data_IF_411560324355
#
_entry.id   IF_411560324355
#
_cell.length_a   1.000
_cell.length_b   1.000
_cell.length_c   1.000
_cell.angle_alpha   90.00
_cell.angle_beta   90.00
_cell.angle_gamma   90.00
#
_symmetry.space_group_name_H-M   'P 1'
#
loop_
_entity.id
_entity.type
_entity.pdbx_description
1 polymer ?
#
# COMPACT_ATOMS: atom_id res chain seq x y z
N UNK A 1 -1.06 -11.39 -18.26
CA UNK A 1 -0.08 -9.93 -18.07
C UNK A 1 -1.43 -9.09 -17.12
N UNK A 2 -0.77 -9.31 -15.97
CA UNK A 2 -1.63 -8.34 -14.79
C UNK A 2 -0.46 -7.01 -14.57
N UNK A 3 -0.52 -6.00 -15.75
CA UNK A 3 0.11 -4.51 -15.96
C UNK A 3 -0.89 -4.16 -14.55
N UNK A 4 -0.57 -4.34 -13.36
CA UNK A 4 -1.46 -3.57 -12.42
C UNK A 4 -0.37 -1.78 -12.49
N UNK A 5 -0.80 -1.09 -12.75
CA UNK A 5 -0.47 0.45 -12.81
C UNK A 5 -0.35 1.00 -11.20
N UNK A 6 0.29 0.44 -9.95
CA UNK A 6 0.74 0.81 -8.69
C UNK A 6 2.14 0.35 -9.07
N UNK A 7 2.64 1.10 -9.41
CA UNK A 7 4.43 1.46 -9.49
C UNK A 7 4.83 1.55 -7.81
N UNK A 8 4.32 0.72 -6.80
CA UNK A 8 4.41 0.74 -5.89
C UNK A 8 6.27 0.39 -5.67
N UNK A 9 7.28 1.24 -4.89
CA UNK A 9 8.54 0.48 -4.28
C UNK A 9 8.53 1.11 -2.83
N UNK A 10 9.37 -0.08 -2.55
CA UNK A 10 10.09 0.30 -1.02
C UNK A 10 10.23 1.57 -0.43
N UNK A 11 10.26 2.55 0.78
CA UNK A 11 10.08 3.59 0.97
C UNK A 11 9.16 5.30 -0.02
N UNK A 12 8.15 4.47 -0.53
CA UNK A 12 7.24 5.31 -0.67
C UNK A 12 5.98 5.90 0.09
N UNK A 13 5.73 6.79 0.36
CA UNK A 13 4.60 7.56 0.92
C UNK A 13 3.24 7.11 0.51
N UNK A 14 2.83 6.69 0.51
CA UNK A 14 1.40 6.47 0.61
C UNK A 14 0.02 7.13 1.45
N UNK A 15 -1.06 6.98 1.03
CA UNK A 15 -2.25 7.14 1.52
C UNK A 15 -2.66 5.19 1.61
N UNK A 16 -3.27 4.92 2.83
CA UNK A 16 -4.17 3.68 3.01
C UNK A 16 -5.70 4.27 2.83
N UNK A 17 -6.46 3.38 2.00
CA UNK A 17 -7.90 3.77 2.18
C UNK A 17 -8.06 2.38 2.39
N UNK A 18 -9.31 2.21 3.57
CA UNK A 18 -9.82 0.97 3.73
C UNK A 18 -11.52 0.72 3.23
N UNK A 19 -12.22 -0.48 2.93
CA UNK A 19 -12.66 -0.87 2.54
C UNK A 19 -14.43 0.34 2.68
N UNK A 20 -13.84 1.13 3.54
CA UNK A 20 -15.46 2.04 3.99
C UNK A 20 -14.86 3.22 3.16
N UNK A 21 -13.78 3.34 2.89
CA UNK A 21 -13.52 4.68 2.06
C UNK A 21 -12.80 5.97 3.14
N UNK A 22 -12.25 5.26 4.29
CA UNK A 22 -11.22 5.99 5.30
C UNK A 22 -10.04 5.81 4.71
N UNK A 23 -9.29 7.48 4.36
CA UNK A 23 -7.79 7.23 4.50
C UNK A 23 -7.11 7.73 5.84
N UNK A 24 -6.49 7.31 5.44
CA UNK A 24 -5.29 6.73 6.55
C UNK A 24 -3.43 7.01 6.02
N UNK A 25 -2.76 7.92 6.81
CA UNK A 25 -1.58 7.86 6.55
C UNK A 25 -1.11 9.52 6.65
N UNK A 26 0.34 9.97 6.36
CA UNK A 26 0.99 9.08 5.52
C UNK A 26 1.76 7.86 5.73
N UNK A 27 1.89 7.16 4.97
CA UNK A 27 2.39 5.73 5.83
C UNK A 27 3.36 5.32 4.55
N UNK A 28 5.03 4.86 5.39
CA UNK A 28 5.67 3.96 3.90
C UNK A 28 5.62 2.97 3.84
N UNK A 29 6.48 2.65 3.09
CA UNK A 29 5.55 1.41 1.83
C UNK A 29 7.35 0.47 2.48
N UNK A 30 6.78 -0.35 3.37
CA UNK A 30 8.08 -1.20 4.18
C UNK A 30 9.06 -2.54 3.45
N UNK A 31 7.88 -3.09 2.68
CA UNK A 31 8.58 -4.50 1.84
C UNK A 31 7.04 -5.00 1.20
N UNK A 32 7.49 -5.92 0.42
CA UNK A 32 6.75 -6.67 -0.63
C UNK A 32 6.38 -8.24 0.19
N UNK A 33 5.88 -8.96 0.66
CA UNK A 33 5.63 -10.08 0.76
C UNK A 33 5.18 -11.12 -0.39
N UNK A 34 5.67 -12.46 -0.66
CA UNK A 34 4.59 -13.29 -1.58
C UNK A 34 3.58 -13.24 -1.98
N UNK A 35 2.82 -13.27 -3.23
CA UNK A 35 1.49 -12.97 -3.08
C UNK A 35 0.95 -14.19 -3.19
N UNK A 36 0.37 -14.17 -1.49
CA UNK A 36 -0.57 -14.84 -0.93
C UNK A 36 -2.42 -14.80 -1.73
N UNK A 37 -2.91 -15.70 -1.59
CA UNK A 37 -3.99 -15.85 -2.14
C UNK A 37 -4.98 -14.62 -1.79
N UNK A 38 -5.14 -14.19 -0.69
CA UNK A 38 -5.65 -12.78 -0.44
C UNK A 38 -5.33 -12.02 -0.68
N UNK A 39 -4.24 -11.84 -1.91
CA UNK A 39 -3.97 -10.54 -3.27
C UNK A 39 -3.25 -9.38 -1.88
N UNK A 40 -3.07 -9.50 -0.56
CA UNK A 40 -2.49 -8.70 0.33
C UNK A 40 -1.49 -8.76 0.34
N UNK A 41 0.06 -8.14 0.00
CA UNK A 41 1.10 -8.50 -0.35
C UNK A 41 2.32 -7.05 -0.11
N UNK A 42 1.47 -5.75 0.35
CA UNK A 42 1.90 -4.31 0.94
C UNK A 42 1.87 -3.79 2.25
N UNK A 43 3.30 -4.28 3.08
CA UNK A 43 3.22 -3.58 4.38
C UNK A 43 3.64 -2.46 4.46
N UNK A 44 3.11 -1.83 5.22
CA UNK A 44 3.01 -0.47 5.15
C UNK A 44 3.22 -0.03 7.00
N UNK A 45 4.38 1.24 7.58
CA UNK A 45 4.51 1.74 8.79
C UNK A 45 3.00 2.85 9.31
N UNK A 46 2.07 1.37 9.67
CA UNK A 46 0.24 1.99 9.94
C UNK A 46 0.96 1.17 11.34
N UNK A 47 -0.42 1.11 12.10
CA UNK A 47 -0.75 0.78 13.94
C UNK A 47 -0.86 -1.06 13.19
N UNK A 48 -1.58 -1.31 12.13
CA UNK A 48 -1.16 -2.79 12.19
C UNK A 48 -0.15 -3.24 11.01
N UNK A 49 1.19 -2.61 11.24
CA UNK A 49 1.95 -2.97 10.64
C UNK A 49 1.85 -4.36 9.84
N UNK A 50 1.76 -5.66 11.12
CA UNK A 50 1.63 -7.13 10.95
C UNK A 50 0.61 -7.07 9.93
N UNK A 51 -0.01 -6.53 9.33
CA UNK A 51 -1.02 -6.46 8.58
C UNK A 51 -1.56 -6.38 6.73
N UNK A 52 -0.87 -7.17 6.07
CA UNK A 52 -0.19 -6.76 4.63
C UNK A 52 -1.94 -6.28 4.21
N UNK A 53 -1.37 -5.11 2.93
CA UNK A 53 -2.74 -4.31 2.09
C UNK A 53 -2.35 -4.81 0.47
N UNK A 54 -3.96 -4.71 0.24
CA UNK A 54 -3.69 -4.71 -0.93
C UNK A 54 -3.37 -3.36 -2.22
N UNK A 55 -2.07 -3.82 -3.12
CA UNK A 55 -1.82 -3.09 -3.77
C UNK A 55 -3.00 -1.64 -4.24
N UNK A 56 -4.12 -2.29 -4.73
CA UNK A 56 -5.38 -1.12 -4.80
C UNK A 56 -5.93 -0.24 -3.22
N UNK A 57 -5.63 -0.51 -2.69
CA UNK A 57 -6.17 0.05 -1.04
C UNK A 57 -4.62 0.81 -1.11
N UNK A 58 -3.72 1.18 -1.41
CA UNK A 58 -2.92 2.44 -1.81
C UNK A 58 -2.42 2.88 -2.94
N UNK A 59 -2.63 4.45 -2.57
CA UNK A 59 -2.33 5.72 -3.57
C UNK A 59 -1.04 6.14 -2.71
N UNK A 60 -0.44 6.24 -3.95
CA UNK A 60 1.25 7.32 -3.23
C UNK A 60 0.91 8.61 -3.65
N UNK A 61 1.33 9.05 -2.44
CA UNK A 61 1.80 10.55 -1.88
C UNK A 61 2.57 11.46 -3.07
N UNK A 62 2.45 11.40 -4.36
CA UNK A 62 3.89 12.57 -4.83
C UNK A 62 3.66 13.86 -4.37
N UNK A 63 4.76 14.17 -3.34
CA UNK A 63 4.73 15.76 -3.51
C UNK A 63 4.44 16.39 -4.35
N UNK A 64 3.78 17.64 -4.58
CA UNK A 64 3.34 18.38 -5.77
C UNK A 64 4.80 18.99 -6.47
N UNK A 65 4.69 18.82 -7.51
CA UNK A 65 5.91 19.41 -8.16
C UNK A 65 5.87 20.79 -8.53
#
# INVERSE_FOLDING_TARGET
MMDTENDLSVGDMVAFTNDYGVIFGPCEVLAFGNLCNSGRCVYIDSDSYWFPNRPDQLTIIRGAE
#
